data_IF_997876321926
#
_entry.id   IF_997876321926
#
_cell.length_a   1.000
_cell.length_b   1.000
_cell.length_c   1.000
_cell.angle_alpha   90.00
_cell.angle_beta   90.00
_cell.angle_gamma   90.00
#
_symmetry.space_group_name_H-M   'P 1'
#
loop_
_entity.id
_entity.type
_entity.pdbx_description
1 polymer ?
#
# COMPACT_ATOMS: atom_id res chain seq x y z
N UNK A 1 31.41 -5.52 -9.03
CA UNK A 1 30.42 -4.67 -9.15
C UNK A 1 30.34 -3.92 -7.70
N UNK A 2 30.54 -2.86 -7.72
CA UNK A 2 30.04 -2.11 -6.61
C UNK A 2 28.75 -2.08 -6.07
N UNK A 3 28.54 -3.23 -5.19
CA UNK A 3 27.15 -2.94 -4.51
C UNK A 3 26.84 -1.09 -4.50
N UNK A 4 25.63 -1.00 -5.13
CA UNK A 4 25.04 0.63 -4.68
C UNK A 4 24.57 0.51 -3.55
N UNK A 5 25.08 1.28 -2.27
CA UNK A 5 24.64 0.80 -0.77
C UNK A 5 23.35 1.64 -0.64
N UNK A 6 22.42 1.54 -0.90
CA UNK A 6 21.36 2.03 -0.59
C UNK A 6 21.07 3.11 0.74
N UNK A 7 20.44 4.33 0.13
CA UNK A 7 20.45 5.82 0.75
C UNK A 7 19.69 4.94 2.12
N UNK A 8 19.77 5.92 3.20
CA UNK A 8 18.50 5.66 4.08
C UNK A 8 17.34 6.87 3.55
N UNK A 9 16.49 6.57 3.48
CA UNK A 9 15.28 7.62 3.45
C UNK A 9 13.89 7.57 4.43
N UNK A 10 13.61 8.52 4.50
CA UNK A 10 11.88 8.61 4.88
C UNK A 10 10.90 7.71 4.34
N UNK A 11 10.93 6.89 4.88
CA UNK A 11 10.09 5.29 3.96
C UNK A 11 8.63 5.28 4.80
N UNK A 12 7.68 5.24 3.98
CA UNK A 12 6.24 5.07 4.05
C UNK A 12 5.87 3.32 3.62
N UNK A 13 5.51 2.20 4.41
CA UNK A 13 4.47 1.26 3.30
C UNK A 13 3.32 1.39 2.68
N UNK A 14 3.25 0.82 2.03
CA UNK A 14 2.04 0.36 1.23
C UNK A 14 1.28 -0.42 1.37
N UNK A 15 0.69 -1.06 2.54
CA UNK A 15 -0.15 -2.67 2.29
C UNK A 15 -1.26 -2.39 1.85
N UNK A 16 -1.52 -3.83 1.06
CA UNK A 16 -3.08 -3.87 0.79
C UNK A 16 -3.16 -5.04 -0.08
N UNK A 17 -4.51 -5.95 -0.90
CA UNK A 17 -4.86 -6.85 -1.28
C UNK A 17 -4.75 -6.55 -2.87
N UNK A 18 -4.55 -5.04 -3.33
CA UNK A 18 -4.92 -4.94 -4.50
C UNK A 18 -5.21 -6.07 -5.34
N UNK A 19 -6.23 -5.98 -5.28
CA UNK A 19 -7.02 -7.06 -5.76
C UNK A 19 -7.95 -6.51 -7.04
N UNK A 20 -7.56 -5.89 -8.17
CA UNK A 20 -6.16 -5.04 -7.81
C UNK A 20 -5.99 -4.10 -8.22
N UNK A 21 -4.75 -3.97 -8.02
CA UNK A 21 -4.15 -2.25 -8.37
C UNK A 21 -5.08 -1.37 -8.93
N UNK A 22 -5.15 -0.54 -8.56
CA UNK A 22 -6.06 0.71 -9.96
C UNK A 22 -5.75 2.07 -9.62
N UNK A 23 -6.12 2.93 -10.45
CA UNK A 23 -5.88 4.33 -10.16
C UNK A 23 -5.88 5.34 -9.38
N UNK A 24 -6.96 4.49 -8.15
CA UNK A 24 -7.34 5.71 -6.90
C UNK A 24 -5.93 5.20 -5.93
N UNK A 25 -5.45 4.00 -6.03
CA UNK A 25 -4.63 3.36 -5.59
C UNK A 25 -3.01 4.63 -5.82
N UNK A 26 -2.83 4.80 -7.54
CA UNK A 26 -2.15 5.87 -7.85
C UNK A 26 -2.20 7.03 -7.46
N UNK A 27 -3.33 7.38 -7.34
CA UNK A 27 -3.63 8.28 -7.09
C UNK A 27 -3.06 8.71 -5.19
N UNK A 28 -3.85 7.90 -4.18
CA UNK A 28 -2.79 8.00 -3.16
C UNK A 28 -1.89 8.35 -3.16
N UNK A 29 -0.88 7.72 -3.95
CA UNK A 29 0.52 7.66 -3.75
C UNK A 29 0.82 9.37 -4.31
N UNK A 30 0.65 9.84 -5.07
CA UNK A 30 0.24 11.36 -5.46
C UNK A 30 -0.25 11.98 -4.50
N UNK A 31 -0.90 11.79 -3.67
CA UNK A 31 -1.36 12.64 -2.50
C UNK A 31 -0.53 12.40 -1.47
N UNK A 32 0.24 11.40 -0.96
CA UNK A 32 1.20 11.13 -0.39
C UNK A 32 2.55 12.29 -0.36
N UNK A 33 3.06 12.19 -1.80
CA UNK A 33 4.12 12.89 -2.43
C UNK A 33 3.95 14.62 -1.80
N UNK A 34 2.33 14.85 -2.41
CA UNK A 34 2.40 16.46 -2.07
C UNK A 34 2.38 16.69 -0.68
N UNK A 35 1.72 16.03 0.14
CA UNK A 35 1.03 16.26 1.77
C UNK A 35 2.76 15.92 2.57
N UNK A 36 3.36 14.91 2.24
CA UNK A 36 4.12 14.46 3.36
C UNK A 36 5.94 14.45 2.91
N UNK A 37 6.86 14.49 3.82
CA UNK A 37 8.27 14.16 3.31
C UNK A 37 8.85 13.00 3.14
N UNK A 38 7.58 12.06 2.56
CA UNK A 38 8.30 10.65 2.55
C UNK A 38 8.82 10.55 0.87
N UNK A 39 10.04 9.57 1.12
CA UNK A 39 11.09 10.04 -0.33
C UNK A 39 11.09 8.90 -0.69
N UNK A 40 10.56 7.70 0.15
CA UNK A 40 10.56 5.83 -0.57
C UNK A 40 8.81 5.95 0.02
N UNK A 41 8.19 4.85 -1.18
CA UNK A 41 7.22 4.12 -0.73
C UNK A 41 7.58 2.40 -0.97
N UNK A 42 7.08 1.46 -0.43
CA UNK A 42 7.20 -0.08 -0.38
C UNK A 42 5.80 0.04 -0.66
N UNK A 43 5.20 -0.50 -1.64
CA UNK A 43 4.03 -1.02 -2.09
C UNK A 43 4.20 -2.97 -1.66
N UNK A 44 3.60 -3.46 -1.24
CA UNK A 44 3.05 -4.88 -0.21
C UNK A 44 1.89 -5.59 -0.43
N UNK A 45 1.79 -6.62 -1.41
CA UNK A 45 0.82 -6.99 -1.88
C UNK A 45 0.81 -8.00 -0.50
N UNK A 46 -0.69 -7.97 0.06
CA UNK A 46 -0.91 -9.22 1.33
C UNK A 46 -0.66 -10.30 0.45
N UNK A 47 -0.20 -11.37 1.02
CA UNK A 47 -0.69 -12.77 0.85
C UNK A 47 -1.99 -12.97 1.03
N UNK A 48 -2.69 -12.98 2.32
CA UNK A 48 -3.78 -12.90 2.78
C UNK A 48 -3.92 -12.07 4.15
N UNK A 49 -4.98 -10.78 3.75
CA UNK A 49 -4.79 -10.01 4.31
C UNK A 49 -5.90 -10.54 5.63
N UNK A 50 -5.08 -9.96 7.05
CA UNK A 50 -6.08 -10.19 7.99
C UNK A 50 -6.83 -10.10 8.53
N UNK A 51 -7.19 -8.45 7.65
CA UNK A 51 -8.35 -8.16 7.17
C UNK A 51 -9.95 -8.87 6.63
N UNK A 52 -9.64 -9.60 5.46
CA UNK A 52 -9.98 -10.27 4.41
C UNK A 52 -9.45 -11.86 4.41
N UNK A 53 -9.91 -12.34 5.35
CA UNK A 53 -9.35 -14.30 5.30
C UNK A 53 -10.74 -14.56 4.86
N UNK A 54 -11.90 -14.19 4.56
CA UNK A 54 -12.93 -15.21 4.40
C UNK A 54 -12.93 -15.05 2.27
N UNK A 55 -12.08 -14.20 1.72
CA UNK A 55 -11.88 -14.02 0.36
C UNK A 55 -10.95 -14.73 -0.49
N UNK A 56 -11.52 -15.05 -1.01
CA UNK A 56 -10.41 -15.80 -2.48
C UNK A 56 -9.94 -14.90 -3.41
N UNK A 57 -8.91 -13.74 -3.32
CA UNK A 57 -8.51 -13.39 -4.10
C UNK A 57 -7.69 -14.17 -5.51
N UNK A 58 -8.01 -12.87 -6.57
CA UNK A 58 -6.53 -13.30 -7.17
C UNK A 58 -5.44 -13.90 -7.10
N UNK A 59 -4.08 -14.91 -7.26
CA UNK A 59 -3.48 -15.45 -7.31
C UNK A 59 -2.33 -14.15 -6.61
N UNK A 60 -1.18 -14.05 -5.77
CA UNK A 60 -0.75 -13.39 -5.14
C UNK A 60 0.56 -13.16 -5.93
N UNK A 61 1.25 -13.58 -6.82
CA UNK A 61 1.61 -13.42 -7.97
C UNK A 61 1.41 -12.39 -8.70
N UNK A 62 0.01 -12.91 -9.52
CA UNK A 62 -0.55 -12.24 -10.15
C UNK A 62 -0.69 -10.41 -10.08
N UNK A 63 -1.29 -10.57 -8.54
CA UNK A 63 -1.76 -9.23 -7.81
C UNK A 63 -0.20 -8.30 -7.72
N UNK A 64 0.97 -9.05 -7.17
CA UNK A 64 2.25 -8.76 -7.28
C UNK A 64 2.68 -7.90 -8.71
N UNK A 65 2.49 -8.99 -9.78
CA UNK A 65 2.84 -8.56 -11.31
C UNK A 65 2.02 -7.05 -11.62
N UNK A 66 0.79 -7.61 -11.28
CA UNK A 66 0.18 -5.96 -11.53
C UNK A 66 0.53 -4.50 -10.80
N UNK A 67 0.96 -4.84 -9.49
CA UNK A 67 1.38 -3.55 -8.92
C UNK A 67 2.89 -3.26 -9.57
N UNK A 68 3.55 -3.89 -9.83
CA UNK A 68 4.62 -3.39 -11.01
C UNK A 68 4.78 -2.77 -12.07
N UNK A 69 3.37 -3.27 -12.91
CA UNK A 69 3.36 -2.76 -13.97
C UNK A 69 2.85 -1.87 -14.12
N UNK A 70 1.73 -1.37 -12.95
CA UNK A 70 1.01 -0.10 -12.45
C UNK A 70 1.95 0.96 -11.85
N UNK A 71 3.16 0.93 -11.52
CA UNK A 71 3.92 1.44 -10.68
C UNK A 71 4.99 2.01 -11.57
N UNK A 72 5.31 1.19 -12.75
CA UNK A 72 6.22 1.18 -14.08
C UNK A 72 5.81 2.22 -14.94
N UNK A 73 4.62 2.23 -15.05
CA UNK A 73 3.15 3.40 -15.94
C UNK A 73 3.39 4.57 -15.45
N UNK A 74 3.18 4.57 -14.07
CA UNK A 74 3.44 5.59 -13.03
C UNK A 74 4.25 6.62 -13.30
N UNK A 75 5.99 6.26 -12.94
CA UNK A 75 6.58 6.79 -12.89
C UNK A 75 6.97 7.40 -14.76
N UNK A 76 6.72 6.64 -15.09
CA UNK A 76 6.63 6.65 -16.62
C UNK A 76 5.56 8.18 -17.24
N UNK A 77 4.91 7.91 -16.73
CA UNK A 77 4.00 9.04 -16.71
C UNK A 77 3.57 10.35 -16.20
N UNK A 78 4.09 10.93 -14.91
CA UNK A 78 4.60 11.58 -13.69
C UNK A 78 5.55 11.49 -13.11
N UNK A 79 6.59 12.52 -13.78
CA UNK A 79 7.45 13.09 -12.79
C UNK A 79 7.35 13.00 -11.19
N UNK A 80 7.63 12.11 -10.68
CA UNK A 80 7.68 11.97 -9.34
C UNK A 80 9.08 11.97 -8.32
N UNK A 81 9.38 12.30 -7.69
CA UNK A 81 9.81 12.16 -6.27
C UNK A 81 10.56 10.79 -5.59
N UNK A 82 9.03 10.17 -5.30
CA UNK A 82 9.50 9.71 -4.65
C UNK A 82 9.67 7.89 -5.28
N UNK A 83 10.79 7.39 -4.45
CA UNK A 83 11.25 6.27 -4.89
C UNK A 83 10.36 5.40 -4.72
N UNK A 84 9.96 4.40 -5.63
CA UNK A 84 8.58 3.29 -5.36
C UNK A 84 9.49 2.38 -5.65
N UNK A 85 8.91 1.39 -5.05
CA UNK A 85 9.23 -0.13 -4.42
C UNK A 85 8.22 -0.96 -4.80
N UNK A 86 8.55 -2.92 -4.91
CA UNK A 86 7.35 -3.79 -4.42
C UNK A 86 7.81 -4.80 -3.99
N UNK A 87 7.71 -4.83 -2.78
CA UNK A 87 8.22 -6.04 -1.61
C UNK A 87 7.17 -7.32 -1.77
N UNK A 88 7.89 -8.53 -1.82
CA UNK A 88 7.16 -9.71 -1.79
C UNK A 88 7.32 -10.53 -0.58
N UNK A 89 7.56 -9.91 0.51
CA UNK A 89 7.72 -10.10 1.60
C UNK A 89 6.95 -11.12 2.18
N UNK A 90 5.61 -10.63 2.13
CA UNK A 90 3.95 -11.09 2.81
C UNK A 90 3.69 -12.33 1.71
N UNK A 91 4.22 -11.99 0.78
CA UNK A 91 3.66 -13.71 -0.20
C UNK A 91 4.77 -14.16 0.50
N UNK A 92 5.95 -14.58 0.16
CA UNK A 92 7.25 -15.40 0.32
C UNK A 92 7.03 -16.03 1.85
N UNK A 93 6.60 -14.90 2.93
CA UNK A 93 6.40 -15.21 4.19
C UNK A 93 5.47 -16.21 4.30
N UNK A 94 4.44 -16.16 3.13
CA UNK A 94 3.37 -17.21 3.45
C UNK A 94 2.31 -16.60 4.83
N UNK A 95 0.59 -17.22 4.19
CA UNK A 95 -0.15 -17.28 5.34
C UNK A 95 -0.76 -16.02 5.66
N UNK A 96 -1.76 -15.70 6.89
CA UNK A 96 -2.08 -14.54 7.34
C UNK A 96 -0.80 -13.16 7.28
N UNK A 97 -1.26 -12.27 6.35
CA UNK A 97 -0.34 -11.31 6.77
C UNK A 97 -0.30 -10.38 7.88
N UNK A 98 0.15 -10.14 8.71
CA UNK A 98 0.28 -9.03 9.98
C UNK A 98 0.96 -7.87 9.73
N UNK A 99 0.87 -6.57 9.90
CA UNK A 99 1.42 -5.41 9.96
C UNK A 99 2.57 -5.29 10.77
N UNK A 100 2.39 -5.59 11.55
CA UNK A 100 4.01 -5.63 12.93
C UNK A 100 5.04 -6.61 12.13
N UNK A 101 4.95 -7.79 11.66
CA UNK A 101 5.78 -8.51 11.02
C UNK A 101 6.23 -7.91 9.78
N UNK A 102 5.73 -7.44 8.78
CA UNK A 102 5.71 -6.73 7.44
C UNK A 102 6.42 -5.45 8.15
N UNK A 103 6.29 -4.28 9.26
CA UNK A 103 7.26 -3.72 9.58
C UNK A 103 8.60 -4.00 9.90
N UNK A 104 8.99 -4.67 10.84
CA UNK A 104 9.88 -5.42 11.03
C UNK A 104 10.73 -5.74 10.08
N UNK A 105 10.12 -6.76 8.77
CA UNK A 105 11.09 -7.19 7.79
C UNK A 105 11.63 -6.03 7.23
N UNK A 106 10.48 -4.95 7.16
CA UNK A 106 11.26 -3.71 6.01
C UNK A 106 12.27 -3.06 6.45
N UNK A 107 11.95 -2.79 7.98
CA UNK A 107 12.72 -2.41 9.10
C UNK A 107 14.70 -2.98 9.10
N UNK A 108 14.60 -4.36 8.70
CA UNK A 108 15.41 -4.84 8.48
C UNK A 108 16.32 -5.03 6.60
N UNK A 109 15.54 -4.94 6.26
CA UNK A 109 15.38 -5.27 4.96
C UNK A 109 16.10 -3.59 4.32
N UNK A 110 15.76 -2.52 4.41
CA UNK A 110 15.59 -0.99 3.88
C UNK A 110 16.21 -0.31 5.16
N UNK A 111 17.19 0.19 4.34
CA UNK A 111 17.87 1.60 5.54
C UNK A 111 16.62 2.82 5.63
N UNK A 112 16.47 2.81 6.34
CA UNK A 112 15.71 4.39 7.28
C UNK A 112 15.80 4.50 7.64
N UNK A 113 15.30 6.24 7.38
CA UNK A 113 15.80 7.53 7.81
C UNK A 113 14.22 7.47 9.14
N UNK A 114 14.62 7.74 10.19
CA UNK A 114 13.32 8.42 11.06
C UNK A 114 12.25 7.20 11.33
N UNK A 115 10.67 7.20 11.57
CA UNK A 115 10.03 6.16 11.60
C UNK A 115 9.70 5.62 10.77
N UNK A 116 9.34 4.39 10.77
CA UNK A 116 8.63 3.91 8.73
C UNK A 116 6.82 4.64 9.23
N UNK A 117 6.78 5.18 8.08
CA UNK A 117 5.09 5.23 7.79
C UNK A 117 4.64 4.16 7.55
N UNK A 118 3.05 4.31 7.77
CA UNK A 118 1.83 3.10 7.87
C UNK A 118 1.15 4.02 6.75
N UNK A 119 0.75 3.63 5.44
CA UNK A 119 -0.43 3.96 4.72
C UNK A 119 -1.62 3.62 4.87
N UNK A 120 -2.86 3.81 5.03
CA UNK A 120 -3.92 3.46 5.78
C UNK A 120 -4.87 3.89 5.26
N UNK A 121 -6.54 3.56 4.86
CA UNK A 121 -7.59 4.20 4.98
C UNK A 121 -8.05 4.23 6.38
N UNK A 122 -8.97 5.51 6.35
CA UNK A 122 -9.62 5.79 7.38
C UNK A 122 -10.46 4.82 8.48
N UNK A 123 -11.30 4.05 7.12
CA UNK A 123 -11.78 3.13 7.87
C UNK A 123 -11.04 1.73 9.08
N UNK A 124 -9.71 2.23 8.87
CA UNK A 124 -9.26 1.29 9.75
C UNK A 124 -8.80 1.66 11.08
N UNK A 125 -8.99 2.97 11.00
CA UNK A 125 -8.19 3.72 12.63
C UNK A 125 -9.01 2.82 13.67
N UNK A 126 -10.42 2.83 13.60
CA UNK A 126 -11.22 2.33 14.70
C UNK A 126 -10.39 0.94 15.19
N UNK A 127 -9.86 0.48 14.20
CA UNK A 127 -9.33 -1.00 14.48
C UNK A 127 -8.27 -1.30 15.49
N UNK A 128 -7.26 0.03 15.10
CA UNK A 128 -6.01 0.12 15.43
C UNK A 128 -5.50 -0.75 16.75
N UNK A 129 -6.13 -0.90 18.05
CA UNK A 129 -6.07 -1.15 19.01
C UNK A 129 -5.90 -2.63 19.09
N UNK A 130 -6.76 -3.51 18.00
CA UNK A 130 -6.65 -4.89 18.02
C UNK A 130 -5.66 -5.17 16.72
N UNK A 131 -4.98 -4.42 16.70
CA UNK A 131 -4.05 -5.02 15.37
C UNK A 131 -2.92 -6.21 16.54
N UNK A 132 -2.72 -6.79 15.52
CA UNK A 132 -1.89 -7.71 15.86
C UNK A 132 -0.05 -7.22 16.77
N UNK A 133 0.05 -7.14 18.00
CA UNK A 133 1.10 -6.20 18.24
C UNK A 133 0.84 -5.20 18.68
N UNK A 134 -0.39 -4.78 18.72
CA UNK A 134 -0.31 -3.07 18.23
C UNK A 134 -0.10 -1.85 19.61
N UNK A 135 0.31 -2.48 20.72
CA UNK A 135 1.28 -1.97 21.73
C UNK A 135 2.99 -1.50 20.85
N UNK A 136 3.39 -2.55 21.02
CA UNK A 136 4.55 -2.82 19.93
C UNK A 136 4.67 -1.90 19.22
N UNK A 137 3.84 -1.95 17.69
CA UNK A 137 3.72 -1.34 16.48
C UNK A 137 3.73 -0.13 16.75
N UNK A 138 2.95 0.71 17.69
CA UNK A 138 2.58 2.29 17.64
C UNK A 138 4.10 2.61 18.22
N UNK A 139 4.79 2.06 18.86
CA UNK A 139 6.34 2.63 18.86
C UNK A 139 7.18 2.68 17.64
N UNK A 140 6.91 1.93 16.88
CA UNK A 140 7.71 1.22 15.30
C UNK A 140 7.80 2.85 14.34
N UNK A 141 6.10 3.08 14.48
CA UNK A 141 5.55 3.48 13.30
C UNK A 141 4.74 4.48 13.69
N UNK A 142 5.04 5.71 12.12
CA UNK A 142 3.68 6.50 11.92
C UNK A 142 2.62 6.29 11.07
N UNK A 143 1.48 6.35 11.27
CA UNK A 143 0.43 6.37 10.59
C UNK A 143 -0.49 7.21 9.66
N UNK A 144 0.06 6.83 8.43
CA UNK A 144 -0.63 7.98 7.34
C UNK A 144 -2.08 7.58 6.89
N UNK A 145 -3.13 8.32 7.56
CA UNK A 145 -4.67 8.48 7.29
C UNK A 145 -4.61 8.94 6.18
N UNK A 146 -5.49 8.33 4.94
CA UNK A 146 -6.46 9.65 4.06
C UNK A 146 -7.73 9.22 4.54
N UNK A 147 -8.30 10.54 4.70
CA UNK A 147 -9.64 10.74 5.28
C UNK A 147 -10.39 11.17 3.90
N UNK A 148 -11.89 10.67 3.29
CA UNK A 148 -12.41 10.78 2.48
C UNK A 148 -13.57 12.11 2.76
N UNK A 149 -13.67 12.36 4.37
CA UNK A 149 -14.41 13.47 4.45
C UNK A 149 -14.18 14.46 5.57
N UNK A 150 -12.95 14.25 5.61
CA UNK A 150 -12.41 15.75 6.54
C UNK A 150 -12.89 14.62 8.13
N UNK A 151 -12.61 13.65 8.43
CA UNK A 151 -13.13 12.90 9.72
C UNK A 151 -11.62 13.74 10.78
N UNK A 152 -12.01 14.11 11.81
CA UNK A 152 -11.36 14.64 12.70
C UNK A 152 -10.22 13.46 13.36
N UNK A 153 -8.97 13.64 13.64
CA UNK A 153 -8.47 12.38 13.79
C UNK A 153 -8.80 12.02 15.18
N UNK A 154 -8.87 11.04 15.63
CA UNK A 154 -9.27 10.59 16.99
C UNK A 154 -7.96 10.74 17.48
N UNK A 155 -8.04 11.39 19.16
CA UNK A 155 -6.72 11.51 19.81
C UNK A 155 -7.28 10.30 20.38
N UNK A 156 -5.65 9.52 20.21
CA UNK A 156 -5.17 8.34 20.40
C UNK A 156 -4.46 7.80 21.23
N UNK A 157 -4.19 8.04 22.35
CA UNK A 157 -3.12 7.82 23.50
C UNK A 157 -2.11 6.70 23.10
N UNK A 158 -0.94 7.30 22.70
CA UNK A 158 0.47 7.01 22.00
C UNK A 158 0.25 6.69 20.58
N UNK A 159 -0.57 7.20 20.04
CA UNK A 159 -0.82 6.72 18.33
C UNK A 159 0.01 8.21 17.91
N UNK A 160 0.69 7.95 16.77
CA UNK A 160 1.01 8.90 15.98
C UNK A 160 0.23 8.87 14.47
N UNK A 161 -0.38 9.84 14.67
CA UNK A 161 -1.60 9.64 13.60
C UNK A 161 -1.30 11.14 12.92
N UNK A 162 -1.31 10.82 11.22
CA UNK A 162 -1.00 12.14 10.32
C UNK A 162 -2.20 11.89 9.56
N UNK A 163 -3.08 12.68 9.67
CA UNK A 163 -4.42 12.72 9.15
C UNK A 163 -4.27 13.47 7.52
N UNK A 164 -4.58 13.01 6.19
CA UNK A 164 -4.41 13.84 5.05
C UNK A 164 -5.63 13.88 4.28
N UNK A 165 -6.32 15.05 3.72
CA UNK A 165 -7.77 14.66 2.92
C UNK A 165 -7.28 14.86 2.05
N UNK A 166 -7.37 13.99 0.82
CA UNK A 166 -7.69 13.75 -0.41
C UNK A 166 -8.54 13.67 -0.98
N UNK A 167 -9.07 14.61 -2.02
CA UNK A 167 -9.96 14.09 -3.28
C UNK A 167 -10.58 12.93 -3.16
N UNK A 168 -11.63 12.35 -2.95
CA UNK A 168 -12.19 11.22 -3.42
C UNK A 168 -12.02 10.80 -5.25
N UNK A 169 -11.25 9.65 -5.26
CA UNK A 169 -11.39 9.05 -6.51
C UNK A 169 -11.93 8.04 -6.61
N UNK A 170 -12.51 8.30 -7.93
CA UNK A 170 -13.95 6.94 -7.41
C UNK A 170 -13.70 6.02 -8.29
N UNK A 171 -12.61 5.09 -7.35
CA UNK A 171 -12.27 3.84 -8.04
C UNK A 171 -12.26 2.93 -6.85
N UNK A 172 -12.50 1.56 -7.31
CA UNK A 172 -12.05 0.48 -6.00
C UNK A 172 -12.15 -0.77 -7.17
N UNK A 173 -11.33 -1.55 -5.98
CA UNK A 173 -10.99 -2.88 -6.85
C UNK A 173 -12.51 -4.06 -7.04
N UNK A 174 -13.33 -3.55 -6.24
CA UNK A 174 -14.86 -4.41 -6.13
C UNK A 174 -15.19 -4.34 -7.91
N UNK A 175 -15.40 -2.98 -7.57
CA UNK A 175 -16.05 -2.44 -9.72
C UNK A 175 -14.86 -2.83 -10.50
N UNK A 176 -13.63 -3.03 -10.63
CA UNK A 176 -13.18 -3.50 -11.38
C UNK A 176 -13.55 -5.12 -11.27
N UNK A 177 -13.57 -5.47 -10.47
CA UNK A 177 -13.63 -7.14 -10.37
C UNK A 177 -15.05 -7.37 -10.82
N UNK A 178 -16.40 -6.50 -10.94
CA UNK A 178 -17.52 -6.34 -11.09
C UNK A 178 -17.45 -5.52 -12.75
N UNK A 179 -16.71 -5.79 -13.69
CA UNK A 179 -16.33 -5.37 -15.05
C UNK A 179 -16.17 -4.33 -15.25
N UNK A 180 -15.50 -3.10 -14.53
CA UNK A 180 -15.27 -1.43 -14.78
C UNK A 180 -13.50 -1.33 -14.67
N UNK A 181 -12.97 -2.06 -16.16
CA UNK A 181 -11.71 -1.69 -16.40
C UNK A 181 -11.18 -0.74 -16.43
N UNK A 182 -12.04 0.49 -16.70
CA UNK A 182 -11.42 1.73 -16.90
C UNK A 182 -10.50 2.29 -15.91
N UNK A 183 -11.18 1.79 -14.50
CA UNK A 183 -10.60 2.24 -13.28
C UNK A 183 -8.62 1.77 -13.31
N UNK A 184 -8.15 0.33 -14.35
CA UNK A 184 -7.10 0.60 -14.26
C UNK A 184 -6.17 1.19 -15.28
N UNK A 185 -5.01 1.07 -14.84
CA UNK A 185 -4.03 1.62 -16.02
C UNK A 185 -3.73 1.06 -17.10
N UNK A 186 -3.58 1.28 -18.18
CA UNK A 186 -3.55 0.39 -19.59
C UNK A 186 -2.88 -0.71 -20.01
N UNK A 187 -1.44 -0.82 -18.97
CA UNK A 187 -0.97 -2.19 -18.71
C UNK A 187 -1.28 -2.94 -18.06
N UNK A 188 -1.79 -2.21 -16.69
CA UNK A 188 -2.91 -3.64 -15.78
C UNK A 188 -3.82 -4.22 -16.43
N UNK A 189 -4.06 -3.14 -17.01
CA UNK A 189 -5.67 -4.16 -17.97
C UNK A 189 -5.14 -4.71 -19.14
N UNK A 190 -4.13 -4.83 -19.68
CA UNK A 190 -3.48 -5.57 -21.07
C UNK A 190 -3.28 -7.32 -20.32
N UNK A 191 -2.68 -6.73 -18.99
CA UNK A 191 -2.11 -8.13 -18.29
C UNK A 191 -3.33 -8.82 -17.91
N UNK A 192 -4.65 -7.91 -17.33
CA UNK A 192 -5.54 -8.93 -16.84
C UNK A 192 -6.77 -9.29 -17.82
N UNK A 193 -6.86 -8.75 -18.54
CA UNK A 193 -7.13 -9.81 -20.48
C UNK A 193 -6.38 -10.67 -20.66
N UNK A 194 -4.90 -10.58 -20.61
CA UNK A 194 -4.18 -11.76 -21.26
C UNK A 194 -4.55 -12.92 -20.81
N UNK A 195 -4.40 -12.69 -19.32
CA UNK A 195 -4.60 -13.77 -17.97
C UNK A 195 -6.13 -14.12 -17.76
N UNK A 196 -7.02 -13.41 -18.29
CA UNK A 196 -8.50 -14.37 -17.86
C UNK A 196 -8.65 -13.70 -16.66
N UNK A 197 -7.74 -12.76 -16.32
CA UNK A 197 -8.50 -12.08 -14.74
C UNK A 197 -9.94 -11.42 -14.68
N UNK A 198 -10.31 -11.32 -13.60
CA UNK A 198 -11.69 -11.06 -13.59
C UNK A 198 -13.02 -10.90 -14.39
N UNK A 199 -13.05 -12.27 -15.13
CA UNK A 199 -14.07 -12.53 -15.91
C UNK A 199 -15.37 -12.79 -15.45
N UNK A 200 -16.23 -12.22 -15.29
CA UNK A 200 -17.63 -12.54 -15.06
C UNK A 200 -18.63 -13.02 -15.77
#
# INVERSE_FOLDING_TARGET
MPTTEMKSKLTCIFGGTFDPIHKGHLHLLHQLEENTPYERVIIIPARISNFKQDTHPTSAIDRYNMVKIALKEYETKYPTRLELAVSDSEIKRGGVSYTYDTVIDVMEKWPITGRLGILMGDDLLEGLDRWYRAEELKELVDFVCFSRDGVEVPNREGYRIRMINAPVYQASSTSVRSGDLSQLTDGVREYVEAHGLYRT
#
